data_IF_712797609082
#
_entry.id   IF_712797609082
#
_cell.length_a   1.000
_cell.length_b   1.000
_cell.length_c   1.000
_cell.angle_alpha   90.00
_cell.angle_beta   90.00
_cell.angle_gamma   90.00
#
_symmetry.space_group_name_H-M   'P 1'
#
loop_
_entity.id
_entity.type
_entity.pdbx_description
1 polymer ?
#
# COMPACT_ATOMS: atom_id res chain seq x y z
N UNK A 1 13.95 34.14 -10.06
CA UNK A 1 14.66 34.38 -11.55
C UNK A 1 15.48 33.14 -11.61
N UNK A 2 15.09 31.83 -12.43
CA UNK A 2 16.13 31.33 -13.07
C UNK A 2 15.38 30.86 -14.54
N UNK A 3 15.47 31.23 -15.34
CA UNK A 3 15.41 30.82 -16.85
C UNK A 3 16.37 30.22 -17.16
N UNK A 4 16.91 29.23 -16.85
CA UNK A 4 17.97 28.14 -17.61
C UNK A 4 17.38 27.93 -19.30
N UNK A 5 17.63 28.36 -19.92
CA UNK A 5 16.87 28.49 -21.41
C UNK A 5 17.90 27.17 -21.85
N UNK A 6 17.39 26.00 -21.98
CA UNK A 6 17.76 25.05 -22.63
C UNK A 6 17.72 24.92 -23.90
N UNK A 7 18.73 25.36 -24.14
CA UNK A 7 18.64 24.88 -26.39
C UNK A 7 18.42 23.41 -26.66
N UNK A 8 17.42 22.92 -26.48
CA UNK A 8 16.44 21.88 -26.89
C UNK A 8 16.96 21.48 -28.54
N UNK A 9 18.22 20.80 -28.76
CA UNK A 9 18.54 20.41 -30.14
C UNK A 9 17.45 19.46 -30.57
N UNK A 10 17.10 19.57 -31.87
CA UNK A 10 15.51 19.41 -32.38
C UNK A 10 15.37 17.91 -32.93
N UNK A 11 16.58 16.74 -31.98
CA UNK A 11 16.42 15.55 -32.97
C UNK A 11 16.30 14.15 -32.02
N UNK A 12 16.05 14.54 -30.74
CA UNK A 12 15.70 12.97 -30.20
C UNK A 12 14.69 13.57 -29.12
N UNK A 13 14.21 12.24 -28.76
CA UNK A 13 12.94 12.50 -27.71
C UNK A 13 14.17 12.38 -26.41
N UNK A 14 13.86 12.81 -24.89
CA UNK A 14 14.65 12.62 -23.92
C UNK A 14 13.61 12.57 -22.68
N UNK A 15 14.15 11.31 -21.98
CA UNK A 15 13.38 11.05 -20.89
C UNK A 15 14.37 11.37 -19.93
N UNK A 16 14.24 12.56 -19.21
CA UNK A 16 15.00 13.07 -17.90
C UNK A 16 14.39 12.80 -16.55
N UNK A 17 14.73 12.01 -15.82
CA UNK A 17 14.98 12.34 -14.29
C UNK A 17 15.25 13.74 -13.57
N UNK A 18 14.55 14.35 -13.54
CA UNK A 18 14.78 15.48 -12.59
C UNK A 18 15.10 15.14 -11.06
N UNK A 19 13.88 14.79 -10.90
CA UNK A 19 14.16 14.53 -9.06
C UNK A 19 13.77 13.02 -8.47
N UNK A 20 14.15 12.19 -7.75
CA UNK A 20 13.80 11.34 -7.19
C UNK A 20 14.28 11.26 -5.44
N UNK A 21 13.10 11.26 -4.66
CA UNK A 21 13.36 11.22 -3.53
C UNK A 21 12.85 10.32 -3.16
N UNK A 22 13.30 9.58 -2.00
CA UNK A 22 12.50 8.51 -0.96
C UNK A 22 12.57 9.19 0.55
N UNK A 23 11.17 9.20 0.84
CA UNK A 23 10.75 9.89 1.69
C UNK A 23 10.80 9.36 3.35
N UNK A 24 10.10 8.03 2.80
CA UNK A 24 10.04 7.06 4.10
C UNK A 24 10.04 6.05 3.28
N UNK A 25 10.11 4.59 3.63
CA UNK A 25 10.30 3.26 4.01
C UNK A 25 9.09 3.24 2.54
N UNK A 26 7.74 3.73 2.51
CA UNK A 26 6.48 3.77 2.06
C UNK A 26 6.14 4.69 0.83
N UNK A 27 7.02 5.52 0.81
CA UNK A 27 6.83 6.73 -0.16
C UNK A 27 7.55 7.27 -1.23
N UNK A 28 7.90 7.07 -2.49
CA UNK A 28 8.88 7.25 -2.98
C UNK A 28 8.28 7.85 -4.12
N UNK A 29 8.61 9.37 -4.44
CA UNK A 29 8.44 10.84 -5.14
C UNK A 29 9.69 10.57 -6.14
N UNK A 30 9.11 10.57 -7.56
CA UNK A 30 9.51 11.01 -8.35
C UNK A 30 9.17 11.82 -9.60
N UNK A 31 9.81 12.83 -10.28
CA UNK A 31 9.36 13.77 -10.86
C UNK A 31 10.82 13.50 -12.42
N UNK A 32 9.82 13.48 -13.84
CA UNK A 32 10.32 12.59 -15.29
C UNK A 32 9.86 14.17 -16.08
N UNK A 33 10.90 14.54 -16.72
CA UNK A 33 10.33 15.25 -18.04
C UNK A 33 10.83 14.51 -19.30
N UNK A 34 9.61 14.76 -20.15
CA UNK A 34 9.92 14.15 -21.68
C UNK A 34 9.71 15.55 -21.97
N UNK A 35 10.80 15.35 -22.89
CA UNK A 35 10.42 16.51 -24.26
C UNK A 35 11.98 15.92 -25.17
N UNK A 36 12.09 16.67 -26.76
CA UNK A 36 10.60 17.69 -27.05
C UNK A 36 9.34 16.62 -27.53
N UNK A 37 8.01 16.99 -27.33
CA UNK A 37 6.98 16.52 -27.35
C UNK A 37 6.11 17.90 -28.82
N UNK A 38 5.90 17.00 -30.27
CA UNK A 38 4.89 17.38 -30.87
C UNK A 38 3.56 18.52 -30.40
N UNK A 39 2.95 19.43 -30.27
CA UNK A 39 1.62 19.95 -30.20
C UNK A 39 0.42 19.31 -30.03
N UNK A 40 -0.27 18.99 -29.12
CA UNK A 40 -1.36 17.96 -28.80
C UNK A 40 -0.50 16.18 -28.54
N UNK A 41 0.55 15.91 -28.61
CA UNK A 41 1.35 14.62 -28.07
C UNK A 41 1.46 14.66 -26.47
N UNK A 42 1.22 15.25 -25.94
CA UNK A 42 1.42 15.58 -24.27
C UNK A 42 0.30 15.62 -24.02
N UNK A 43 -0.63 15.49 -24.33
CA UNK A 43 -1.71 15.61 -23.90
C UNK A 43 -2.24 13.61 -23.69
N UNK A 44 -2.08 13.59 -25.17
CA UNK A 44 -2.31 12.01 -25.02
C UNK A 44 -1.46 10.90 -24.54
N UNK A 45 -0.10 11.12 -23.90
CA UNK A 45 0.96 10.58 -23.39
C UNK A 45 0.47 10.87 -22.17
N UNK A 46 0.32 11.54 -21.37
CA UNK A 46 -0.78 11.88 -20.11
C UNK A 46 -1.50 11.75 -19.78
N UNK A 47 -2.31 11.63 -20.73
CA UNK A 47 -3.60 10.47 -20.24
C UNK A 47 -3.17 9.30 -20.40
N UNK A 48 -2.58 8.91 -21.20
CA UNK A 48 -2.50 7.11 -21.67
C UNK A 48 -1.38 6.69 -19.89
N UNK A 49 -0.29 7.27 -19.98
CA UNK A 49 0.22 7.06 -18.33
C UNK A 49 -0.40 7.41 -17.13
N UNK A 50 -1.48 7.95 -16.95
CA UNK A 50 -2.38 8.33 -15.75
C UNK A 50 -2.89 7.49 -15.99
N UNK A 51 -3.74 6.83 -16.70
CA UNK A 51 -4.89 5.58 -16.72
C UNK A 51 -4.17 4.79 -16.20
N UNK A 52 -2.46 3.85 -17.22
CA UNK A 52 -1.98 2.63 -16.67
C UNK A 52 -1.45 2.67 -15.29
N UNK A 53 -1.04 4.29 -15.01
CA UNK A 53 -0.30 4.18 -13.53
C UNK A 53 -1.78 3.67 -12.76
N UNK A 54 -2.97 4.43 -12.41
CA UNK A 54 -3.90 4.41 -12.11
C UNK A 54 -4.73 2.86 -12.12
N UNK A 55 -4.62 2.55 -13.49
CA UNK A 55 -5.31 1.17 -13.42
C UNK A 55 -4.68 -0.17 -13.27
N UNK A 56 -3.32 -0.26 -13.78
CA UNK A 56 -2.65 -1.10 -14.25
C UNK A 56 -1.35 -1.50 -13.50
N UNK A 57 -1.55 -1.18 -12.12
CA UNK A 57 -0.09 -1.43 -11.26
C UNK A 57 -1.03 -2.43 -10.15
N UNK A 58 0.14 -3.38 -10.21
CA UNK A 58 0.32 -4.92 -9.46
C UNK A 58 0.46 -4.58 -7.98
N UNK A 59 -0.38 -4.96 -6.98
CA UNK A 59 0.06 -4.85 -6.04
C UNK A 59 -0.51 -5.78 -4.40
N UNK A 60 -0.09 -6.12 -3.96
CA UNK A 60 -0.40 -6.88 -2.68
C UNK A 60 -1.08 -6.49 -1.71
N UNK A 61 -2.34 -6.44 -1.50
CA UNK A 61 -3.11 -5.71 -0.91
C UNK A 61 -3.99 -6.83 0.22
N UNK A 62 -4.61 -6.49 1.70
CA UNK A 62 -5.18 -7.30 2.40
C UNK A 62 -6.72 -7.27 1.84
N UNK A 63 -7.39 -7.79 1.21
CA UNK A 63 -8.60 -7.55 0.46
C UNK A 63 -9.73 -8.19 1.78
N UNK A 64 -9.70 -9.08 2.83
CA UNK A 64 -10.71 -9.47 3.37
C UNK A 64 -10.05 -9.85 4.98
N UNK A 65 -10.87 -9.32 6.03
CA UNK A 65 -10.40 -9.72 7.53
C UNK A 65 -11.73 -10.67 7.70
N UNK A 66 -10.96 -11.76 8.78
CA UNK A 66 -12.24 -12.49 9.36
C UNK A 66 -12.11 -12.71 10.85
N UNK A 67 -12.99 -12.22 11.74
CA UNK A 67 -12.84 -12.52 13.46
C UNK A 67 -14.19 -14.13 13.43
N UNK A 68 -13.66 -14.35 14.94
CA UNK A 68 -15.05 -15.10 14.97
C UNK A 68 -15.73 -14.34 16.51
N UNK A 69 -15.00 -13.60 16.95
CA UNK A 69 -15.79 -12.24 17.96
C UNK A 69 -16.08 -12.07 17.71
N UNK A 70 -16.37 -10.85 16.50
CA UNK A 70 -16.71 -10.00 15.85
C UNK A 70 -17.99 -10.07 14.99
N UNK A 71 -19.10 -9.54 15.60
CA UNK A 71 -20.65 -9.34 14.85
C UNK A 71 -20.39 -8.79 13.55
N UNK A 72 -20.05 -7.60 13.65
CA UNK A 72 -20.68 -6.66 12.69
C UNK A 72 -18.97 -5.42 12.66
N UNK A 73 -18.83 -4.88 11.55
CA UNK A 73 -17.95 -3.74 11.51
C UNK A 73 -17.58 -2.61 12.31
N UNK A 74 -19.03 -2.37 12.75
CA UNK A 74 -19.05 -1.33 14.05
C UNK A 74 -18.93 -1.61 15.37
N UNK A 75 -18.83 -2.78 15.42
CA UNK A 75 -18.79 -3.47 17.17
C UNK A 75 -17.07 -2.94 17.36
N UNK A 76 -16.83 -2.87 18.91
CA UNK A 76 -16.10 -2.48 19.70
C UNK A 76 -15.41 -3.76 20.39
N UNK A 77 -14.63 -4.38 20.71
CA UNK A 77 -13.96 -5.65 21.35
C UNK A 77 -13.75 -5.33 22.34
N UNK A 78 -14.17 -5.74 23.82
CA UNK A 78 -14.13 -5.59 25.06
C UNK A 78 -12.33 -6.14 25.03
N UNK A 79 -11.65 -4.98 26.05
CA UNK A 79 -9.94 -5.29 25.74
C UNK A 79 -9.15 -4.65 24.67
N UNK A 80 -9.79 -4.67 23.36
CA UNK A 80 -8.80 -3.43 22.61
C UNK A 80 -9.34 -1.90 22.75
N UNK A 81 -8.22 -1.30 22.28
CA UNK A 81 -9.08 0.22 22.90
C UNK A 81 -9.29 0.98 21.38
N UNK A 82 -8.62 -0.34 19.89
CA UNK A 82 -9.60 0.81 18.82
C UNK A 82 -11.04 -0.23 18.36
N UNK A 83 -11.94 0.70 17.85
CA UNK A 83 -13.13 0.08 17.31
C UNK A 83 -12.51 -0.69 16.08
N UNK A 84 -13.32 -2.18 15.75
CA UNK A 84 -13.22 -2.82 14.23
C UNK A 84 -12.99 -2.62 13.14
N UNK A 85 -13.85 -0.99 13.02
CA UNK A 85 -13.38 -0.23 11.60
C UNK A 85 -12.31 0.28 11.94
N UNK A 86 -11.24 0.82 12.81
CA UNK A 86 -10.46 1.46 13.06
C UNK A 86 -9.00 0.41 12.37
N UNK A 87 -9.40 -1.04 13.79
CA UNK A 87 -8.40 -2.24 12.75
C UNK A 87 -8.22 -2.50 11.73
N UNK A 88 -9.43 -2.21 10.27
CA UNK A 88 -9.90 -2.54 9.15
C UNK A 88 -9.26 -1.74 7.91
N UNK A 89 -9.20 -0.24 8.62
CA UNK A 89 -8.46 0.95 8.46
C UNK A 89 -7.00 1.00 8.61
N UNK A 90 -6.48 0.38 9.30
CA UNK A 90 -5.35 0.16 9.90
C UNK A 90 -4.23 -0.99 9.12
N UNK A 91 -5.25 -2.09 9.06
CA UNK A 91 -4.36 -3.18 8.21
C UNK A 91 -5.01 -2.62 6.28
N UNK A 92 -5.50 -1.82 5.88
CA UNK A 92 -5.35 -1.21 4.38
C UNK A 92 -4.34 -0.96 4.28
N UNK A 93 -3.38 -0.06 5.46
CA UNK A 93 -2.28 1.22 5.27
C UNK A 93 -0.71 -0.22 5.35
N UNK A 94 -1.05 -1.42 5.71
CA UNK A 94 0.00 -2.38 5.80
C UNK A 94 0.45 -2.25 4.42
N UNK A 95 1.61 -2.41 3.91
CA UNK A 95 2.39 -2.23 2.47
C UNK A 95 2.90 -4.00 2.52
N UNK A 96 2.45 -4.59 2.08
CA UNK A 96 2.89 -5.80 1.57
C UNK A 96 3.63 -6.22 -0.21
N UNK A 97 4.57 -7.16 0.28
CA UNK A 97 5.16 -7.16 -0.86
C UNK A 97 5.12 -8.82 -0.84
N UNK A 98 4.90 -9.35 -2.27
CA UNK A 98 4.50 -10.69 -2.64
C UNK A 98 5.37 -10.91 -4.27
N UNK A 99 6.05 -12.12 -4.54
CA UNK A 99 6.28 -12.64 -5.73
C UNK A 99 5.32 -13.77 -6.23
N UNK A 100 4.37 -13.93 -5.59
CA UNK A 100 3.39 -15.12 -6.12
C UNK A 100 1.59 -14.25 -6.35
N UNK A 101 1.35 -15.01 -7.77
CA UNK A 101 0.32 -14.54 -8.19
C UNK A 101 -1.06 -15.60 -7.64
N UNK A 102 -2.21 -14.68 -7.09
CA UNK A 102 -3.09 -15.75 -5.71
C UNK A 102 -3.39 -15.12 -4.32
N UNK A 103 -4.09 -15.53 -4.11
CA UNK A 103 -4.76 -15.85 -2.54
C UNK A 103 -4.01 -16.04 -1.95
N UNK A 104 -3.37 -15.56 -0.43
CA UNK A 104 -2.61 -15.70 0.30
C UNK A 104 -2.78 -15.72 1.89
N UNK A 105 -3.36 -16.81 2.80
CA UNK A 105 -4.41 -16.88 4.08
C UNK A 105 -2.59 -16.11 5.22
N UNK A 106 -2.98 -15.16 5.66
CA UNK A 106 -2.58 -14.94 6.99
C UNK A 106 -3.10 -14.41 8.35
N UNK A 107 -2.29 -14.87 9.52
CA UNK A 107 -3.16 -14.96 10.35
C UNK A 107 -2.29 -13.41 12.01
N UNK A 108 -3.23 -13.39 12.35
CA UNK A 108 -2.41 -12.95 14.01
C UNK A 108 -2.79 -13.65 15.33
N UNK A 109 -1.75 -13.29 15.57
CA UNK A 109 -2.12 -14.03 17.33
C UNK A 109 -1.35 -13.56 18.07
N UNK A 110 -2.01 -12.38 19.23
CA UNK A 110 -1.40 -11.54 20.32
C UNK A 110 -2.53 -12.37 21.43
N UNK A 111 -1.74 -12.71 22.73
CA UNK A 111 -2.25 -12.40 23.97
C UNK A 111 -1.47 -11.89 24.86
N UNK A 112 -2.54 -11.08 25.87
CA UNK A 112 -2.06 -10.09 27.25
C UNK A 112 -2.36 -8.78 26.47
N UNK A 113 -2.15 -7.40 27.70
CA UNK A 113 -2.11 -6.41 27.16
C UNK A 113 -1.00 -5.84 26.25
N UNK A 114 -0.83 -5.19 25.17
CA UNK A 114 0.64 -4.80 24.07
C UNK A 114 -0.42 -4.00 22.87
N UNK A 115 0.97 -3.52 22.60
CA UNK A 115 0.46 -2.89 21.28
C UNK A 115 0.83 -3.99 19.83
N UNK A 116 -0.24 -4.45 19.28
CA UNK A 116 -0.18 -5.36 17.98
C UNK A 116 0.49 -4.29 16.69
N UNK A 117 1.34 -4.92 16.00
CA UNK A 117 2.05 -3.97 15.32
C UNK A 117 1.77 -5.10 13.75
N UNK A 118 2.35 -4.09 12.47
CA UNK A 118 2.54 -5.27 11.18
C UNK A 118 3.46 -6.57 11.82
N UNK A 119 4.26 -6.38 12.21
CA UNK A 119 5.60 -7.61 12.48
C UNK A 119 4.37 -8.89 13.33
N UNK A 120 3.55 -8.31 14.11
CA UNK A 120 2.91 -9.47 15.11
C UNK A 120 2.02 -10.40 13.99
N UNK A 121 1.80 -10.01 12.88
CA UNK A 121 1.44 -11.00 11.82
C UNK A 121 2.06 -12.13 11.35
N UNK A 122 1.63 -13.41 11.34
CA UNK A 122 2.33 -14.62 10.72
C UNK A 122 1.70 -14.84 9.39
N UNK A 123 2.77 -14.59 8.59
CA UNK A 123 3.04 -14.27 7.37
C UNK A 123 3.19 -15.67 6.62
N UNK A 124 2.91 -16.46 5.58
CA UNK A 124 3.64 -17.09 4.73
C UNK A 124 5.10 -17.15 3.67
N UNK A 125 5.64 -18.19 3.59
CA UNK A 125 7.09 -17.40 3.43
C UNK A 125 7.39 -16.64 2.05
N UNK A 126 6.53 -16.40 1.54
CA UNK A 126 6.32 -15.62 -0.41
C UNK A 126 6.19 -14.31 0.33
N UNK A 127 5.33 -13.76 1.21
CA UNK A 127 5.01 -12.38 1.40
C UNK A 127 5.77 -12.13 2.88
N UNK A 128 6.24 -10.90 2.15
CA UNK A 128 7.22 -10.01 3.18
C UNK A 128 6.49 -8.45 3.21
N UNK A 129 6.31 -7.99 4.45
CA UNK A 129 5.84 -6.37 4.97
C UNK A 129 7.24 -5.39 4.79
N UNK A 130 6.63 -4.49 3.79
CA UNK A 130 7.56 -3.59 3.80
C UNK A 130 8.00 -2.87 4.90
N UNK A 131 6.97 -1.94 5.93
CA UNK A 131 6.95 -1.38 7.10
C UNK A 131 6.30 -1.97 8.05
N UNK A 132 7.56 -2.61 9.51
CA UNK A 132 6.78 -3.71 10.49
C UNK A 132 6.38 -2.49 11.47
N UNK A 133 6.48 -1.40 11.39
CA UNK A 133 6.18 -0.63 12.55
C UNK A 133 4.83 -0.13 12.36
N UNK A 134 3.87 -0.74 11.61
CA UNK A 134 2.69 0.07 11.26
C UNK A 134 2.01 -0.59 12.31
N UNK A 135 0.77 0.02 13.40
CA UNK A 135 0.35 -0.38 14.40
C UNK A 135 -1.31 -0.76 13.57
N UNK A 136 -1.32 -1.88 14.74
CA UNK A 136 -2.78 -2.22 14.24
C UNK A 136 -3.90 -2.10 14.70
N UNK A 137 -3.69 -2.16 16.20
CA UNK A 137 -3.85 -2.44 17.67
C UNK A 137 -3.85 -2.09 18.78
N UNK A 138 -4.05 -1.66 19.79
CA UNK A 138 -3.84 -1.78 21.31
C UNK A 138 -4.43 -2.64 22.40
N UNK A 139 -3.53 -3.70 22.67
CA UNK A 139 -5.02 -4.84 23.61
C UNK A 139 -4.41 -4.39 24.98
N UNK A 140 -5.87 -3.77 25.85
CA UNK A 140 -5.43 -3.66 27.26
C UNK A 140 -5.78 -4.77 27.95
N UNK A 141 -6.62 -6.00 27.58
CA UNK A 141 -7.00 -6.79 28.24
C UNK A 141 -6.09 -8.30 27.80
N UNK A 142 -5.80 -9.55 28.77
CA UNK A 142 -5.33 -10.67 28.39
C UNK A 142 -6.63 -11.10 27.29
N UNK A 143 -6.66 -10.84 26.00
CA UNK A 143 -7.40 -11.75 25.07
C UNK A 143 -6.81 -12.16 24.30
N UNK A 144 -7.21 -13.35 23.62
CA UNK A 144 -6.67 -13.76 21.98
C UNK A 144 -7.74 -13.33 20.65
N UNK A 145 -6.99 -12.49 19.99
CA UNK A 145 -7.00 -11.69 19.01
C UNK A 145 -6.24 -12.55 17.93
N UNK A 146 -7.56 -13.34 16.82
CA UNK A 146 -7.61 -13.90 16.17
C UNK A 146 -8.08 -13.12 14.63
N UNK A 147 -6.93 -12.81 13.53
CA UNK A 147 -7.65 -12.45 12.79
C UNK A 147 -7.18 -13.12 11.69
N UNK A 148 -8.05 -14.06 10.65
CA UNK A 148 -7.41 -14.55 9.51
C UNK A 148 -7.69 -13.50 8.66
N UNK A 149 -6.28 -13.14 7.24
CA UNK A 149 -6.85 -12.64 6.36
C UNK A 149 -6.42 -12.97 5.22
N UNK A 150 -7.15 -12.73 4.08
CA UNK A 150 -6.78 -13.15 2.64
C UNK A 150 -6.08 -11.53 1.66
N UNK A 151 -4.60 -12.19 1.63
CA UNK A 151 -4.22 -10.98 0.56
C UNK A 151 -4.40 -11.87 -0.92
N UNK A 152 -5.31 -10.67 -1.75
CA UNK A 152 -4.81 -10.82 -2.72
C UNK A 152 -4.59 -10.25 -3.88
N UNK A 153 -3.69 -10.34 -5.12
CA UNK A 153 -3.12 -9.23 -5.90
C UNK A 153 -5.02 -8.46 -6.17
N UNK A 154 -5.00 -7.42 -6.15
CA UNK A 154 -6.49 -6.72 -7.24
C UNK A 154 -6.04 -6.90 -8.80
N UNK A 155 -6.51 -8.39 -9.16
CA UNK A 155 -7.59 -8.10 -10.17
C UNK A 155 -8.88 -7.08 -9.98
N UNK A 156 -8.63 -6.55 -10.12
CA UNK A 156 -10.12 -4.99 -10.59
C UNK A 156 -11.11 -4.95 -9.14
N UNK A 157 -10.64 -3.94 -8.83
CA UNK A 157 -11.93 -2.93 -8.12
C UNK A 157 -12.04 -1.88 -9.16
N UNK A 158 -12.92 -1.59 -9.84
CA UNK A 158 -13.96 -1.17 -10.65
C UNK A 158 -14.87 -0.15 -9.67
#
# INVERSE_FOLDING_TARGET
MFREKIRVSTRTLQWKCVESKTDSKCLYYGRFILSPLMKGQADTIGIAMRRALLGEMEGTCITRAKSEKIPHEYSTITGIQESVHEILMNLKEILLRSNLYGTCEASIYVRGPRCVTAQDIILPPYVEIVDNTQHIASLTEPIDCVLDYNSNEIEDII
#
